data_IF_041476578112
#
_entry.id   IF_041476578112
#
_cell.length_a   1.000
_cell.length_b   1.000
_cell.length_c   1.000
_cell.angle_alpha   90.00
_cell.angle_beta   90.00
_cell.angle_gamma   90.00
#
_symmetry.space_group_name_H-M   'P 1'
#
loop_
_entity.id
_entity.type
_entity.pdbx_description
1 polymer ?
#
# COMPACT_ATOMS: atom_id res chain seq x y z
N UNK A 1 -14.24 -40.75 10.92
CA UNK A 1 -13.82 -39.55 11.35
C UNK A 1 -12.06 -40.18 11.46
N UNK A 2 -11.13 -39.79 10.47
CA UNK A 2 -9.57 -40.04 10.83
C UNK A 2 -8.79 -39.17 11.50
N UNK A 3 -8.76 -39.11 12.90
CA UNK A 3 -7.95 -38.19 13.26
C UNK A 3 -6.35 -38.29 12.97
N UNK A 4 -5.88 -37.66 12.12
CA UNK A 4 -4.13 -37.70 11.71
C UNK A 4 -3.64 -37.30 12.80
N UNK A 5 -3.09 -38.04 13.87
CA UNK A 5 -2.03 -37.15 15.12
C UNK A 5 -0.77 -36.92 14.03
N UNK A 6 -0.31 -35.51 14.53
CA UNK A 6 0.76 -35.44 13.87
C UNK A 6 1.97 -35.02 15.04
N UNK A 7 2.41 -36.00 15.33
CA UNK A 7 3.52 -36.01 16.30
C UNK A 7 5.11 -35.20 15.88
N UNK A 8 4.61 -33.64 16.40
CA UNK A 8 6.09 -33.18 16.45
C UNK A 8 7.43 -33.19 17.41
N UNK A 9 8.24 -33.85 16.89
CA UNK A 9 9.11 -33.95 17.92
C UNK A 9 10.40 -32.20 18.08
N UNK A 10 10.10 -31.73 18.68
CA UNK A 10 10.75 -30.51 19.30
C UNK A 10 12.24 -31.04 20.19
N UNK A 11 13.67 -31.14 18.71
CA UNK A 11 14.51 -31.53 19.03
C UNK A 11 15.20 -32.16 19.63
N UNK A 12 16.88 -32.25 19.82
CA UNK A 12 17.35 -33.65 20.42
C UNK A 12 16.89 -33.52 22.06
N UNK A 13 17.10 -33.83 23.09
CA UNK A 13 17.08 -34.17 24.18
C UNK A 13 17.97 -33.62 25.24
N UNK A 14 19.51 -32.81 24.68
CA UNK A 14 19.88 -32.48 25.02
C UNK A 14 19.69 -30.77 25.33
N UNK A 15 19.05 -30.22 24.56
CA UNK A 15 18.30 -28.78 24.63
C UNK A 15 17.58 -28.49 25.82
N UNK A 16 17.08 -29.79 26.20
CA UNK A 16 16.51 -29.14 27.86
C UNK A 16 17.06 -29.91 29.07
N UNK A 17 17.67 -28.83 30.13
CA UNK A 17 18.32 -29.02 30.99
C UNK A 17 17.64 -30.12 32.36
N UNK A 18 16.76 -29.78 31.62
CA UNK A 18 15.60 -30.96 32.71
C UNK A 18 15.18 -32.55 32.49
N UNK A 19 15.86 -32.72 31.06
CA UNK A 19 15.76 -34.47 30.76
C UNK A 19 14.23 -34.83 30.35
N UNK A 20 13.28 -33.83 30.43
CA UNK A 20 11.95 -34.08 30.25
C UNK A 20 11.79 -33.52 29.03
N UNK A 21 11.68 -33.87 27.95
CA UNK A 21 10.85 -34.31 26.31
C UNK A 21 9.76 -34.13 26.68
N UNK A 22 8.75 -33.38 27.15
CA UNK A 22 7.33 -32.91 26.49
C UNK A 22 6.61 -33.10 25.22
N UNK A 23 6.34 -34.40 24.95
CA UNK A 23 5.62 -34.23 23.34
C UNK A 23 4.72 -33.43 23.32
N UNK A 24 4.18 -32.52 22.79
CA UNK A 24 2.95 -31.72 22.31
C UNK A 24 2.23 -31.88 21.52
N UNK A 25 1.07 -33.22 21.80
CA UNK A 25 0.38 -33.86 20.87
C UNK A 25 -0.85 -32.21 20.59
N UNK A 26 -0.97 -32.07 19.42
CA UNK A 26 -1.40 -31.08 18.83
C UNK A 26 -2.68 -31.99 17.90
N UNK A 27 -3.57 -31.50 17.96
CA UNK A 27 -5.25 -32.20 17.29
C UNK A 27 -4.93 -31.25 16.71
N UNK A 28 -4.94 -31.64 15.39
CA UNK A 28 -5.24 -30.92 13.85
C UNK A 28 -6.06 -31.34 13.79
N UNK A 29 -7.30 -30.63 13.22
CA UNK A 29 -8.61 -30.68 12.59
C UNK A 29 -8.73 -30.81 11.41
N UNK A 30 -9.07 -31.91 10.69
CA UNK A 30 -9.26 -32.29 9.30
C UNK A 30 -9.59 -31.04 8.54
N UNK A 31 -10.05 -30.08 8.86
CA UNK A 31 -10.55 -28.77 8.19
C UNK A 31 -9.26 -27.73 8.03
N UNK A 32 -8.82 -27.67 8.97
CA UNK A 32 -7.26 -26.84 8.96
C UNK A 32 -6.37 -27.62 8.19
N UNK A 33 -6.31 -28.59 7.62
CA UNK A 33 -5.51 -29.30 6.77
C UNK A 33 -6.37 -29.26 5.72
N UNK A 34 -7.36 -29.27 5.31
CA UNK A 34 -8.05 -28.95 4.03
C UNK A 34 -8.10 -27.44 3.45
N UNK A 35 -7.92 -26.81 4.49
CA UNK A 35 -7.86 -25.54 4.57
C UNK A 35 -6.46 -24.82 3.67
N UNK A 36 -5.50 -25.64 4.46
CA UNK A 36 -3.91 -25.41 3.74
C UNK A 36 -3.29 -26.15 2.54
N UNK A 37 -4.47 -27.27 2.66
CA UNK A 37 -4.42 -27.56 1.08
C UNK A 37 -4.99 -27.07 0.01
N UNK A 38 -6.36 -26.11 0.10
CA UNK A 38 -6.54 -25.60 -0.57
C UNK A 38 -6.37 -24.42 -0.73
N UNK A 39 -5.43 -23.55 0.04
CA UNK A 39 -4.56 -22.28 -0.11
C UNK A 39 -3.46 -22.66 -0.76
N UNK A 40 -2.61 -24.12 -1.23
CA UNK A 40 -1.77 -23.81 -1.87
C UNK A 40 -1.78 -24.49 -3.26
N UNK A 41 -3.61 -24.60 -3.58
CA UNK A 41 -4.05 -24.88 -4.94
C UNK A 41 -4.39 -23.43 -5.18
N UNK A 42 -4.52 -22.39 -4.78
CA UNK A 42 -4.86 -21.46 -5.53
C UNK A 42 -4.23 -20.90 -6.99
N UNK A 43 -4.96 -20.96 -7.76
CA UNK A 43 -4.12 -20.61 -9.12
C UNK A 43 -3.89 -19.68 -8.63
N UNK A 44 -2.51 -19.22 -9.78
CA UNK A 44 -1.58 -18.06 -9.69
C UNK A 44 -2.90 -16.97 -10.42
N UNK A 45 -3.01 -15.70 -9.43
CA UNK A 45 -3.90 -14.82 -10.05
C UNK A 45 -3.46 -14.27 -11.37
N UNK A 46 -4.26 -14.23 -12.54
CA UNK A 46 -3.91 -13.68 -13.90
C UNK A 46 -3.07 -12.40 -13.58
N UNK A 47 -1.99 -12.20 -14.48
CA UNK A 47 -1.69 -10.79 -14.64
C UNK A 47 -2.40 -9.63 -14.50
N UNK A 48 -2.62 -8.84 -13.71
CA UNK A 48 -3.29 -7.54 -13.45
C UNK A 48 -3.04 -6.82 -14.92
N UNK A 49 -4.34 -6.62 -15.95
CA UNK A 49 -3.84 -5.61 -16.61
C UNK A 49 -3.17 -4.10 -16.05
N UNK A 50 -2.21 -3.65 -17.52
CA UNK A 50 -1.64 -2.18 -17.21
C UNK A 50 -2.71 -1.09 -16.71
N UNK A 51 -2.53 -0.82 -15.79
CA UNK A 51 -2.95 0.78 -14.83
C UNK A 51 -2.18 1.77 -14.41
N UNK A 52 -2.82 2.94 -14.75
CA UNK A 52 -2.04 4.48 -14.53
C UNK A 52 -1.62 4.18 -13.13
N UNK A 53 -0.29 4.69 -12.55
CA UNK A 53 -0.31 4.36 -11.22
C UNK A 53 -1.36 5.07 -10.03
N UNK A 54 -2.00 4.65 -9.14
CA UNK A 54 -2.88 5.32 -8.54
C UNK A 54 -2.73 7.01 -8.26
N UNK A 55 -1.12 7.35 -7.66
CA UNK A 55 -0.68 8.65 -7.65
C UNK A 55 -1.23 9.53 -8.59
N UNK A 56 -1.59 8.99 -9.87
CA UNK A 56 -1.64 9.94 -11.17
C UNK A 56 -3.32 10.36 -10.71
N UNK A 57 -3.72 9.41 -10.76
CA UNK A 57 -5.17 9.48 -10.04
C UNK A 57 -5.65 10.18 -9.05
N UNK A 58 -4.71 10.44 -7.91
CA UNK A 58 -4.93 11.03 -6.89
C UNK A 58 -4.61 12.73 -7.05
N UNK A 59 -3.59 13.20 -7.96
CA UNK A 59 -2.83 14.62 -8.57
C UNK A 59 -3.83 15.30 -9.61
N UNK A 60 -4.58 14.21 -9.96
CA UNK A 60 -5.59 15.09 -10.88
C UNK A 60 -6.89 15.63 -10.38
N UNK A 61 -7.34 14.29 -9.45
CA UNK A 61 -8.33 14.86 -8.37
C UNK A 61 -8.30 15.74 -7.32
N UNK A 62 -6.70 15.88 -7.08
CA UNK A 62 -6.35 17.08 -5.98
C UNK A 62 -6.28 18.70 -6.98
N UNK A 63 -5.80 18.44 -8.18
CA UNK A 63 -5.96 19.51 -8.84
C UNK A 63 -7.58 20.09 -9.55
N UNK A 64 -8.38 18.93 -9.62
CA UNK A 64 -9.84 19.19 -9.94
C UNK A 64 -10.30 19.77 -8.46
N UNK A 65 -9.95 19.68 -7.04
CA UNK A 65 -10.79 19.70 -5.81
C UNK A 65 -10.33 21.36 -6.10
N UNK A 66 -9.06 21.34 -6.03
CA UNK A 66 -8.28 22.89 -6.09
C UNK A 66 -8.88 24.35 -7.04
N UNK A 67 -9.60 23.65 -8.21
CA UNK A 67 -10.10 24.80 -9.08
C UNK A 67 -11.46 24.51 -8.74
N UNK A 68 -12.23 23.60 -8.06
CA UNK A 68 -13.59 23.99 -7.42
C UNK A 68 -13.47 24.82 -6.17
N UNK A 69 -12.29 24.70 -5.08
CA UNK A 69 -12.67 25.33 -4.58
C UNK A 69 -12.33 26.86 -4.48
N UNK A 70 -11.35 27.16 -5.68
CA UNK A 70 -11.02 28.35 -5.99
C UNK A 70 -12.01 29.32 -7.21
N UNK A 71 -13.09 28.37 -7.87
CA UNK A 71 -13.96 28.71 -8.57
C UNK A 71 -15.32 29.45 -7.62
N UNK A 72 -15.18 28.34 -6.21
CA UNK A 72 -16.56 28.52 -5.08
C UNK A 72 -17.63 27.52 -5.33
N UNK A 73 -17.38 26.59 -6.45
CA UNK A 73 -18.28 25.32 -6.64
C UNK A 73 -18.44 24.25 -5.49
N UNK A 74 -17.44 24.75 -4.68
CA UNK A 74 -17.48 23.85 -3.11
C UNK A 74 -16.83 24.90 -2.39
N UNK A 75 -16.77 25.06 -1.40
CA UNK A 75 -16.51 26.21 -0.10
C UNK A 75 -15.69 25.49 1.05
N UNK A 76 -15.63 23.97 0.99
CA UNK A 76 -14.66 23.39 2.16
C UNK A 76 -14.17 22.15 1.78
N UNK A 77 -12.93 21.59 2.13
CA UNK A 77 -13.07 20.17 2.02
C UNK A 77 -13.88 19.63 2.71
N UNK A 78 -14.20 19.57 3.34
CA UNK A 78 -15.55 18.65 4.12
C UNK A 78 -16.70 18.38 3.48
N UNK A 79 -16.97 19.55 2.21
CA UNK A 79 -17.82 19.19 1.60
C UNK A 79 -17.38 18.48 0.08
N UNK A 80 -16.54 18.61 -0.28
CA UNK A 80 -15.82 17.51 -0.98
C UNK A 80 -15.19 15.57 -0.51
N UNK A 81 -15.26 15.84 0.82
CA UNK A 81 -15.22 14.58 1.22
C UNK A 81 -16.42 14.08 1.44
N UNK A 82 -17.73 15.08 1.96
CA UNK A 82 -19.16 14.33 1.18
C UNK A 82 -19.41 13.93 0.33
N UNK A 83 -18.86 15.05 -0.79
CA UNK A 83 -19.45 14.35 -2.52
C UNK A 83 -18.45 12.79 -2.84
N UNK A 84 -17.28 13.42 -2.10
CA UNK A 84 -16.69 11.85 -2.72
C UNK A 84 -16.91 10.50 -1.91
N UNK A 85 -17.94 10.81 -1.14
CA UNK A 85 -17.97 9.67 0.06
C UNK A 85 -16.40 8.78 1.44
N UNK A 86 -15.95 10.04 0.74
CA UNK A 86 -14.22 9.54 1.53
C UNK A 86 -14.18 10.32 3.11
N UNK A 87 -13.49 10.36 3.75
CA UNK A 87 -13.02 11.38 5.07
C UNK A 87 -12.64 12.61 4.53
N UNK A 88 -12.36 13.23 5.29
CA UNK A 88 -12.01 14.70 5.45
C UNK A 88 -10.42 14.53 5.29
N UNK A 89 -9.88 13.72 6.34
CA UNK A 89 -8.36 13.55 6.20
C UNK A 89 -7.96 12.79 5.18
N UNK A 90 -8.92 12.19 4.17
CA UNK A 90 -8.49 11.89 2.99
C UNK A 90 -8.19 12.62 1.99
N UNK A 91 -9.17 13.61 1.76
CA UNK A 91 -9.21 14.62 1.12
C UNK A 91 -7.81 15.70 1.62
N UNK A 92 -7.47 16.00 2.67
CA UNK A 92 -6.43 16.64 2.78
C UNK A 92 -5.23 15.79 2.42
N UNK A 93 -4.99 14.95 2.61
CA UNK A 93 -4.12 14.07 2.19
C UNK A 93 -3.41 13.89 0.87
N UNK A 94 -4.61 13.77 -0.19
CA UNK A 94 -4.53 14.26 -1.09
C UNK A 94 -4.31 15.15 -2.12
N UNK A 95 -5.17 16.56 -1.57
CA UNK A 95 -4.37 17.92 -1.61
C UNK A 95 -3.53 18.19 -1.06
N UNK A 96 -2.51 17.93 -0.42
CA UNK A 96 -1.36 18.22 -0.14
C UNK A 96 -0.29 17.93 -0.98
N UNK A 97 -1.06 16.90 -2.64
CA UNK A 97 0.06 16.58 -3.55
C UNK A 97 0.20 17.93 -4.38
N UNK A 98 -0.91 19.27 -4.45
CA UNK A 98 -0.42 20.00 -5.10
C UNK A 98 0.69 21.40 -4.95
N UNK A 99 1.28 20.82 -3.30
CA UNK A 99 2.25 21.12 -3.13
C UNK A 99 3.67 20.95 -3.38
N UNK A 100 3.90 20.00 -4.31
CA UNK A 100 4.23 19.57 -4.98
C UNK A 100 4.87 20.86 -6.23
N UNK A 101 6.30 20.48 -6.38
CA UNK A 101 6.74 21.64 -7.42
C UNK A 101 6.35 21.11 -8.42
N UNK A 102 6.34 21.83 -9.72
CA UNK A 102 5.58 21.75 -10.68
C UNK A 102 6.43 20.83 -11.83
N UNK A 103 7.42 20.48 -11.59
CA UNK A 103 8.25 19.44 -12.28
C UNK A 103 8.36 18.31 -11.86
N UNK A 104 8.03 18.27 -10.78
CA UNK A 104 7.54 17.12 -9.94
C UNK A 104 5.87 16.24 -10.97
N UNK A 105 5.13 17.27 -10.09
CA UNK A 105 3.37 17.03 -10.75
C UNK A 105 3.40 16.71 -12.07
N UNK A 106 4.49 17.31 -13.20
CA UNK A 106 4.15 17.04 -14.69
C UNK A 106 4.92 15.55 -14.70
N UNK A 107 6.14 15.47 -14.24
CA UNK A 107 6.40 14.22 -13.67
C UNK A 107 5.69 13.05 -13.83
N UNK A 108 4.50 13.04 -12.58
CA UNK A 108 3.78 12.31 -12.14
C UNK A 108 2.85 12.06 -13.07
N UNK A 109 1.85 12.90 -13.54
CA UNK A 109 0.90 13.09 -14.76
C UNK A 109 1.67 12.64 -16.10
N UNK A 110 2.84 12.48 -16.14
CA UNK A 110 3.30 11.72 -17.53
C UNK A 110 3.67 9.84 -17.14
N UNK A 111 3.47 9.73 -16.17
CA UNK A 111 3.76 8.58 -16.03
C UNK A 111 2.67 7.67 -16.87
N UNK A 112 3.36 6.15 -17.56
CA UNK A 112 2.56 5.29 -17.87
C UNK A 112 1.70 4.10 -17.45
N UNK A 113 0.55 3.77 -18.02
CA UNK A 113 -0.15 2.93 -17.71
C UNK A 113 0.95 1.35 -17.61
N UNK A 114 1.20 1.02 -15.91
CA UNK A 114 2.41 0.05 -15.51
C UNK A 114 1.47 -1.42 -15.26
N UNK A 115 2.14 -2.87 -15.73
CA UNK A 115 1.02 -3.75 -15.25
C UNK A 115 2.14 -4.51 -13.69
N UNK A 116 2.87 -3.61 -13.24
CA UNK A 116 3.61 -3.82 -11.91
C UNK A 116 2.83 -2.53 -10.95
N UNK A 117 3.10 -2.82 -9.61
CA UNK A 117 2.83 -1.65 -8.82
C UNK A 117 3.97 -0.95 -8.47
N UNK A 118 3.92 0.72 -9.15
CA UNK A 118 4.36 1.92 -8.98
C UNK A 118 5.15 1.88 -7.87
N UNK A 119 6.21 2.27 -7.75
CA UNK A 119 6.96 2.88 -6.61
C UNK A 119 7.03 3.69 -6.15
N UNK A 120 6.45 5.27 -6.95
CA UNK A 120 6.08 6.21 -6.71
C UNK A 120 4.46 6.28 -5.88
N UNK A 121 4.37 6.28 -4.54
CA UNK A 121 3.44 6.32 -3.70
C UNK A 121 3.01 7.30 -2.71
N UNK A 122 1.92 7.75 -2.98
CA UNK A 122 1.63 9.23 -2.76
C UNK A 122 2.03 9.20 -1.11
N UNK A 123 2.07 8.18 -0.29
CA UNK A 123 2.87 8.56 0.93
C UNK A 123 4.38 8.80 1.03
N UNK A 124 5.13 8.72 0.26
CA UNK A 124 6.45 8.71 -0.45
C UNK A 124 6.35 10.43 -0.86
N UNK A 125 5.61 11.14 -2.09
CA UNK A 125 4.85 12.13 -2.29
C UNK A 125 4.62 13.02 -1.41
N UNK A 126 3.78 12.90 -0.86
CA UNK A 126 3.33 13.77 0.81
C UNK A 126 4.53 14.17 1.75
N UNK A 127 5.25 13.23 2.02
CA UNK A 127 6.81 13.52 2.65
C UNK A 127 7.33 14.79 1.84
N UNK A 128 7.82 14.62 0.82
CA UNK A 128 8.23 15.34 -0.23
C UNK A 128 7.17 16.64 0.06
N UNK A 129 6.58 16.92 -0.34
CA UNK A 129 4.70 17.62 -0.21
C UNK A 129 4.89 18.64 1.08
N UNK A 130 5.59 18.45 2.27
CA UNK A 130 5.64 18.63 3.34
C UNK A 130 6.78 19.98 3.68
N UNK A 131 8.00 19.54 2.32
CA UNK A 131 8.99 20.79 2.57
C UNK A 131 8.51 22.28 2.03
N UNK A 132 9.00 23.29 2.28
CA UNK A 132 8.66 24.33 1.64
C UNK A 132 9.96 25.12 0.46
N UNK A 133 10.78 24.17 0.45
CA UNK A 133 12.03 24.34 -0.03
C UNK A 133 11.84 23.42 -1.83
N UNK A 134 11.55 24.26 -3.02
CA UNK A 134 11.37 23.71 -3.85
C UNK A 134 12.19 22.68 -4.52
N UNK A 135 13.91 23.39 -3.92
CA UNK A 135 15.03 22.71 -4.60
C UNK A 135 15.33 21.39 -3.63
N UNK A 136 14.90 21.49 -2.32
CA UNK A 136 14.82 20.13 -1.19
C UNK A 136 13.83 19.09 -2.18
N UNK A 137 12.78 19.44 -2.31
CA UNK A 137 11.61 18.76 -2.93
C UNK A 137 11.97 17.73 -4.65
N UNK A 138 12.70 19.11 -4.87
CA UNK A 138 13.42 18.10 -6.23
C UNK A 138 14.46 17.08 -6.05
N UNK A 139 14.99 17.31 -5.21
CA UNK A 139 15.91 16.77 -4.73
C UNK A 139 15.82 14.94 -4.32
N UNK A 140 14.93 15.43 -3.02
CA UNK A 140 14.30 14.46 -2.54
C UNK A 140 13.42 13.37 -3.15
N UNK A 141 12.86 13.94 -4.56
CA UNK A 141 12.02 13.15 -5.58
C UNK A 141 13.11 12.40 -6.37
N UNK A 142 14.50 13.27 -6.91
CA UNK A 142 15.17 12.58 -7.59
C UNK A 142 15.94 11.24 -7.23
N UNK A 143 15.97 11.30 -5.24
CA UNK A 143 16.45 10.49 -4.63
C UNK A 143 14.96 9.14 -4.55
N UNK A 144 14.06 9.48 -4.72
CA UNK A 144 12.88 8.19 -4.94
C UNK A 144 12.90 7.49 -5.61
N UNK A 145 13.10 8.83 -7.25
CA UNK A 145 13.20 7.40 -8.43
C UNK A 145 14.41 7.31 -8.89
N UNK A 146 15.72 7.25 -8.53
CA UNK A 146 17.09 6.78 -8.50
C UNK A 146 16.60 5.30 -7.88
N UNK A 147 15.60 5.19 -6.35
CA UNK A 147 15.69 3.67 -5.64
C UNK A 147 15.11 3.15 -6.46
N UNK A 148 14.49 3.19 -7.34
CA UNK A 148 13.13 2.86 -8.19
C UNK A 148 14.11 1.84 -9.83
N UNK A 149 15.25 2.01 -9.91
CA UNK A 149 15.78 1.62 -10.98
C UNK A 149 16.70 0.33 -10.47
#
# INVERSE_FOLDING_TARGET
>A
MHEQAVEIALGPKEAFANGSVGTIKRRVTADRVVNAASNARRPARPPRPPRKPTVVEFLRKAQEWRHQLDAGDVRTQAEIARREGISRARVTQIMALIRLAPEIQDYILSLPAMAHRSVITEKGLRTIALLQNRVAQSDLFRELVQQTE
#
